data_IF_416389344204
#
_entry.id   IF_416389344204
#
_cell.length_a   1.000
_cell.length_b   1.000
_cell.length_c   1.000
_cell.angle_alpha   90.00
_cell.angle_beta   90.00
_cell.angle_gamma   90.00
#
_symmetry.space_group_name_H-M   'P 1'
#
loop_
_entity.id
_entity.type
_entity.pdbx_description
1 polymer ?
#
# COMPACT_ATOMS: atom_id res chain seq x y z
N UNK A 1 2.11 25.75 1.63
CA UNK A 1 1.11 24.64 2.96
C UNK A 1 1.22 23.83 3.07
N UNK A 2 2.05 22.97 2.49
CA UNK A 2 2.14 21.45 2.74
C UNK A 2 4.08 21.31 3.26
N UNK A 3 4.81 22.11 2.69
CA UNK A 3 6.52 22.40 3.41
C UNK A 3 6.25 22.34 4.79
N UNK A 4 5.10 22.27 5.64
CA UNK A 4 5.28 22.65 6.98
C UNK A 4 4.54 21.45 7.73
N UNK A 5 3.93 20.23 6.44
CA UNK A 5 3.62 18.94 7.62
C UNK A 5 4.44 18.07 7.44
N UNK A 6 4.64 17.26 8.10
CA UNK A 6 6.02 16.05 8.26
C UNK A 6 5.67 15.43 7.12
N UNK A 7 6.58 14.30 6.56
CA UNK A 7 6.04 13.59 5.80
C UNK A 7 4.81 12.25 5.61
N UNK A 8 4.84 12.13 6.69
CA UNK A 8 3.28 11.07 7.15
C UNK A 8 2.51 12.11 7.07
N UNK A 9 2.06 13.33 7.99
CA UNK A 9 1.13 14.13 8.08
C UNK A 9 0.76 14.44 6.09
N UNK A 10 1.64 14.49 5.26
CA UNK A 10 1.30 15.05 4.36
C UNK A 10 1.31 13.63 3.47
N UNK A 11 1.53 12.45 3.50
CA UNK A 11 0.72 11.37 2.69
C UNK A 11 -0.28 10.62 3.37
N UNK A 12 -0.25 11.10 4.63
CA UNK A 12 -2.04 10.91 4.89
C UNK A 12 -3.00 11.83 4.26
N UNK A 13 -2.49 13.48 4.37
CA UNK A 13 -3.48 13.83 4.09
C UNK A 13 -3.78 13.86 2.38
N UNK A 14 -2.43 13.24 1.62
CA UNK A 14 -2.88 13.47 0.21
C UNK A 14 -3.83 12.05 -0.21
N UNK A 15 -3.61 11.14 0.68
CA UNK A 15 -4.82 10.00 0.46
C UNK A 15 -6.00 9.82 0.37
N UNK A 16 -6.86 11.21 1.20
CA UNK A 16 -8.01 11.63 1.49
C UNK A 16 -8.23 12.93 0.15
N UNK A 17 -7.48 13.02 -1.08
CA UNK A 17 -7.74 13.58 -1.82
C UNK A 17 -8.07 12.71 -2.96
N UNK A 18 -9.17 12.62 -3.83
CA UNK A 18 -10.17 12.01 -4.85
C UNK A 18 -9.17 12.73 -6.22
N UNK A 19 -8.38 13.53 -5.78
CA UNK A 19 -7.97 14.58 -7.48
C UNK A 19 -6.25 13.70 -7.91
N UNK A 20 -6.38 12.50 -8.89
CA UNK A 20 -4.96 12.25 -9.37
C UNK A 20 -4.50 13.50 -9.92
N UNK A 21 -4.81 13.84 -10.67
CA UNK A 21 -4.01 14.90 -11.40
C UNK A 21 -3.08 16.18 -10.01
N UNK A 22 -4.34 16.55 -9.47
CA UNK A 22 -3.22 17.26 -8.26
C UNK A 22 -2.51 16.84 -7.44
N UNK A 23 -2.78 15.44 -7.17
CA UNK A 23 -1.67 14.67 -6.61
C UNK A 23 -0.34 13.96 -7.32
N UNK A 24 -0.61 14.20 -8.14
CA UNK A 24 0.58 13.94 -9.69
C UNK A 24 1.58 15.28 -9.55
N UNK A 25 0.87 16.48 -9.40
CA UNK A 25 1.77 17.79 -9.86
C UNK A 25 1.92 17.90 -8.60
N UNK A 26 1.63 17.90 -7.51
CA UNK A 26 2.09 18.16 -5.91
C UNK A 26 3.64 16.83 -6.08
N UNK A 27 3.54 15.72 -6.36
CA UNK A 27 4.95 14.72 -6.46
C UNK A 27 5.60 15.47 -7.35
N UNK A 28 5.32 16.15 -8.41
CA UNK A 28 6.30 16.77 -9.49
C UNK A 28 7.03 17.64 -8.97
N UNK A 29 6.38 18.65 -7.88
CA UNK A 29 6.61 19.81 -7.11
C UNK A 29 8.31 19.60 -5.86
N UNK A 30 7.77 18.31 -5.81
CA UNK A 30 8.72 17.75 -4.34
C UNK A 30 10.28 17.35 -4.81
N UNK A 31 11.33 16.94 -4.07
CA UNK A 31 12.43 16.16 -4.37
C UNK A 31 12.31 14.91 -4.45
N UNK A 32 13.21 14.08 -5.90
CA UNK A 32 12.78 12.96 -5.58
C UNK A 32 12.44 12.07 -4.58
N UNK A 33 13.30 12.78 -3.29
CA UNK A 33 13.93 11.79 -2.07
C UNK A 33 12.59 11.87 -1.22
N UNK A 34 11.60 13.24 -1.13
CA UNK A 34 10.47 13.04 -0.44
C UNK A 34 9.42 12.86 -1.06
N UNK A 35 9.36 12.74 -2.92
CA UNK A 35 8.53 11.94 -3.66
C UNK A 35 8.37 10.43 -2.73
N UNK A 36 9.73 10.03 -2.93
CA UNK A 36 9.71 8.80 -2.96
C UNK A 36 9.71 8.08 -1.31
N UNK A 37 10.06 8.99 -0.75
CA UNK A 37 9.25 8.70 1.00
C UNK A 37 8.22 8.67 0.97
N UNK A 38 7.35 10.06 0.64
CA UNK A 38 5.96 10.35 0.62
C UNK A 38 5.35 8.65 0.41
N UNK A 39 5.70 8.24 -1.11
CA UNK A 39 4.42 7.21 -1.65
C UNK A 39 4.69 5.77 -0.96
N UNK A 40 6.24 5.94 -0.06
CA UNK A 40 6.69 4.69 0.63
C UNK A 40 5.56 5.04 1.97
N UNK A 41 5.47 5.84 2.58
CA UNK A 41 4.41 5.97 3.30
C UNK A 41 2.97 5.47 3.01
N UNK A 42 2.60 5.89 1.77
CA UNK A 42 1.25 5.56 1.35
C UNK A 42 0.64 4.07 1.28
N UNK A 43 -0.63 3.46 1.41
CA UNK A 43 -1.36 1.85 0.49
C UNK A 43 -0.41 1.71 -0.52
N UNK A 44 -0.24 0.52 -0.64
CA UNK A 44 0.69 0.44 -1.83
C UNK A 44 -0.08 0.37 -3.52
N UNK A 45 -1.36 0.64 -3.30
CA UNK A 45 -2.22 0.77 -4.50
C UNK A 45 -2.49 1.99 -4.39
N UNK A 46 -2.98 2.64 -3.26
CA UNK A 46 -2.61 4.29 -3.70
C UNK A 46 -1.55 5.17 -4.42
N UNK A 47 0.19 4.33 -3.96
CA UNK A 47 0.84 4.63 -4.21
C UNK A 47 1.09 4.14 -6.16
N UNK A 48 0.69 2.94 -6.20
CA UNK A 48 0.74 2.50 -7.35
C UNK A 48 0.21 3.02 -8.86
N UNK A 49 -1.27 3.83 -8.59
CA UNK A 49 -2.00 4.68 -9.18
C UNK A 49 -1.06 5.81 -9.33
N UNK A 50 -0.68 6.25 -8.42
CA UNK A 50 0.11 7.59 -8.79
C UNK A 50 0.91 7.72 -9.15
N UNK A 51 2.24 6.74 -9.22
CA UNK A 51 3.38 5.85 -10.09
C UNK A 51 2.86 6.18 -11.61
N UNK A 52 1.77 5.54 -11.50
CA UNK A 52 1.66 5.14 -13.02
C UNK A 52 1.02 6.00 -13.81
N UNK A 53 0.67 7.53 -13.31
CA UNK A 53 0.32 8.53 -14.00
C UNK A 53 1.67 9.29 -13.86
N UNK A 54 2.76 9.36 -13.77
CA UNK A 54 4.03 10.22 -13.91
C UNK A 54 4.45 9.20 -14.69
N UNK A 55 5.82 9.99 -15.53
CA UNK A 55 6.06 10.10 -17.09
C UNK A 55 7.73 8.59 -16.48
N UNK A 56 7.77 7.68 -17.11
CA UNK A 56 8.55 6.55 -16.96
C UNK A 56 9.69 6.55 -16.24
N UNK A 57 10.67 7.16 -16.78
CA UNK A 57 11.84 8.06 -15.84
C UNK A 57 11.74 8.21 -14.44
N UNK A 58 10.68 9.10 -14.46
CA UNK A 58 10.54 9.49 -13.03
C UNK A 58 10.08 8.45 -12.18
N UNK A 59 8.84 7.93 -12.72
CA UNK A 59 8.21 6.57 -11.90
C UNK A 59 9.73 5.70 -11.46
N UNK A 60 10.60 4.98 -11.76
CA UNK A 60 11.48 4.64 -12.28
C UNK A 60 12.82 4.67 -11.21
N UNK A 61 12.91 6.42 -10.81
CA UNK A 61 13.46 6.86 -10.28
C UNK A 61 12.91 7.37 -8.96
N UNK A 62 11.87 7.03 -8.34
CA UNK A 62 11.13 7.35 -7.20
C UNK A 62 11.10 5.81 -6.47
N UNK A 63 10.32 4.66 -7.48
CA UNK A 63 10.84 3.29 -7.13
C UNK A 63 12.08 2.78 -6.51
N UNK A 64 13.34 3.21 -7.20
CA UNK A 64 14.59 2.93 -6.72
C UNK A 64 14.83 3.62 -5.83
N UNK A 65 14.23 4.93 -5.21
CA UNK A 65 14.29 5.46 -4.43
C UNK A 65 13.92 4.79 -2.52
N UNK A 66 13.05 4.07 -2.94
CA UNK A 66 12.06 3.55 -2.34
C UNK A 66 12.80 2.86 -1.30
N UNK A 67 12.44 2.12 -0.13
CA UNK A 67 13.06 0.54 0.39
C UNK A 67 12.30 -0.50 -0.38
N UNK A 68 13.16 -1.78 -0.46
CA UNK A 68 12.79 -2.97 -1.05
C UNK A 68 11.24 -3.86 -0.74
N UNK A 69 11.00 -3.40 0.20
CA UNK A 69 9.48 -3.62 0.48
C UNK A 69 8.70 -3.04 -0.04
N UNK A 70 8.32 -1.89 -0.38
CA UNK A 70 7.62 -0.97 -0.97
C UNK A 70 7.94 -1.03 -2.00
N UNK A 71 8.81 -0.97 -2.86
CA UNK A 71 8.66 -1.08 -4.19
C UNK A 71 8.37 -2.22 -4.56
N UNK A 72 8.83 -3.20 -4.33
CA UNK A 72 8.34 -4.84 -4.79
C UNK A 72 6.68 -4.87 -4.26
N UNK A 73 5.89 -4.68 -3.49
CA UNK A 73 4.34 -4.33 -3.57
C UNK A 73 4.11 -3.68 -4.58
N UNK A 74 4.64 -2.33 -4.56
CA UNK A 74 3.91 -1.41 -5.95
C UNK A 74 3.88 -1.84 -7.15
N UNK A 75 5.65 -2.79 -7.38
CA UNK A 75 5.62 -3.18 -8.63
C UNK A 75 4.93 -4.27 -8.84
N UNK A 76 4.28 -5.12 -7.99
CA UNK A 76 3.27 -6.36 -7.83
C UNK A 76 2.28 -5.44 -8.36
N UNK A 77 1.40 -4.33 -8.08
CA UNK A 77 0.51 -4.12 -8.61
C UNK A 77 0.48 -3.55 -9.83
N UNK A 78 1.99 -2.79 -10.58
CA UNK A 78 1.62 -1.97 -11.39
C UNK A 78 1.67 -3.28 -12.56
N UNK A 79 2.28 -4.70 -12.28
CA UNK A 79 2.56 -5.55 -13.06
C UNK A 79 0.50 -6.44 -13.49
N UNK A 80 0.00 -5.91 -12.73
CA UNK A 80 -1.17 -6.36 -13.22
C UNK A 80 -1.70 -5.33 -14.68
N UNK A 81 -3.14 -6.14 -15.00
CA UNK A 81 -3.73 -4.82 -16.51
C UNK A 81 -4.46 -4.18 -15.47
N UNK A 82 -4.73 -2.68 -16.49
CA UNK A 82 -5.36 -1.92 -15.67
C UNK A 82 -6.62 -2.60 -15.62
N UNK A 83 -7.86 -2.15 -14.61
CA UNK A 83 -9.05 -2.38 -14.51
C UNK A 83 -9.26 -3.84 -14.60
N UNK A 84 -8.15 -4.73 -13.67
CA UNK A 84 -8.56 -5.68 -13.13
C UNK A 84 -8.40 -5.68 -11.31
N UNK A 85 -8.72 -7.08 -11.20
CA UNK A 85 -9.24 -6.85 -9.72
C UNK A 85 -7.47 -6.88 -9.24
N UNK A 86 -6.48 -7.85 -9.16
CA UNK A 86 -5.26 -7.35 -9.10
C UNK A 86 -4.51 -5.86 -8.96
N UNK A 87 -4.85 -5.05 -9.95
CA UNK A 87 -4.75 -3.95 -9.85
C UNK A 87 -5.20 -2.64 -9.04
N UNK A 88 -6.82 -3.26 -8.28
CA UNK A 88 -7.14 -2.77 -7.76
C UNK A 88 -7.34 -2.85 -6.13
N UNK A 89 -6.58 -3.98 -5.75
CA UNK A 89 -6.89 -4.47 -4.72
C UNK A 89 -5.62 -4.45 -3.78
N UNK A 90 -5.59 -4.01 -2.26
CA UNK A 90 -4.76 -4.15 -1.56
C UNK A 90 -4.30 -5.59 -1.40
N UNK A 91 -2.94 -5.03 -1.08
CA UNK A 91 -1.68 -6.29 -0.78
C UNK A 91 -1.31 -6.40 0.75
N UNK A 92 -2.69 -5.40 1.68
CA UNK A 92 -2.26 -5.53 2.80
C UNK A 92 -3.39 -6.48 3.45
N UNK A 93 -3.03 -7.55 3.92
CA UNK A 93 -4.17 -8.48 4.28
C UNK A 93 -3.11 -9.56 5.74
N UNK A 94 -4.51 -9.97 6.59
CA UNK A 94 -3.63 -10.81 7.50
C UNK A 94 -4.23 -12.25 7.05
N UNK A 95 -3.29 -12.72 6.51
CA UNK A 95 -3.25 -14.57 6.60
C UNK A 95 -2.97 -15.12 7.28
N UNK A 96 -3.55 -16.41 7.95
CA UNK A 96 -3.55 -17.39 8.68
C UNK A 96 -3.77 -18.65 8.26
N UNK A 97 -2.42 -19.47 8.81
CA UNK A 97 -3.03 -21.34 8.03
C UNK A 97 -4.26 -21.68 9.31
N UNK A 98 -4.62 -22.29 7.88
CA UNK A 98 -6.25 -23.01 8.27
C UNK A 98 -5.93 -23.61 9.83
N UNK A 99 -5.19 -24.16 10.41
CA UNK A 99 -4.80 -24.80 11.71
C UNK A 99 -5.10 -24.08 12.60
N UNK A 100 -4.56 -22.59 12.49
CA UNK A 100 -4.26 -21.36 13.66
C UNK A 100 -5.31 -21.30 14.34
N UNK A 101 -5.32 -20.97 15.93
CA UNK A 101 -6.31 -20.52 16.22
C UNK A 101 -7.12 -19.21 16.36
N UNK A 102 -8.36 -18.68 17.13
CA UNK A 102 -8.86 -17.28 17.39
C UNK A 102 -7.49 -16.85 18.00
N UNK A 103 -7.16 -17.47 19.28
CA UNK A 103 -5.70 -16.79 20.04
C UNK A 103 -4.81 -16.26 19.09
N UNK A 104 -4.29 -17.12 17.71
CA UNK A 104 -3.35 -16.89 17.13
C UNK A 104 -4.04 -15.37 16.03
N UNK A 105 -5.10 -15.27 15.32
CA UNK A 105 -5.30 -14.23 15.55
C UNK A 105 -5.19 -13.05 15.72
N UNK A 106 -5.93 -13.00 17.12
CA UNK A 106 -6.17 -11.57 17.62
C UNK A 106 -4.52 -11.26 17.90
N UNK A 107 -3.69 -11.92 18.18
CA UNK A 107 -1.31 -12.07 18.16
C UNK A 107 -1.33 -11.46 16.71
N UNK A 108 -1.79 -11.77 16.11
CA UNK A 108 -1.64 -11.46 14.46
C UNK A 108 -2.02 -9.94 14.44
N UNK A 109 -3.21 -9.61 14.51
CA UNK A 109 -3.68 -8.43 14.44
C UNK A 109 -2.93 -7.10 15.56
N UNK A 110 -2.47 -7.92 16.75
CA UNK A 110 -1.84 -7.25 17.84
C UNK A 110 -0.67 -6.66 17.31
N UNK A 111 0.26 -7.32 16.67
CA UNK A 111 1.65 -7.17 16.05
C UNK A 111 1.56 -6.30 14.30
N UNK A 112 0.34 -5.85 14.17
CA UNK A 112 -0.08 -4.84 12.96
C UNK A 112 0.57 -3.60 13.42
N UNK A 113 1.60 -2.82 12.02
CA UNK A 113 2.06 -1.80 12.62
C UNK A 113 0.59 -0.90 12.84
N UNK A 114 0.66 0.60 13.19
CA UNK A 114 -0.31 1.41 13.49
C UNK A 114 -0.74 2.41 11.88
N UNK A 115 0.39 2.23 10.76
CA UNK A 115 0.31 2.16 9.63
C UNK A 115 -0.48 1.40 8.79
N UNK A 116 -0.96 -0.03 9.28
CA UNK A 116 -1.86 -1.11 8.61
C UNK A 116 -3.14 -0.68 8.23
N UNK A 117 -3.43 -0.89 7.11
CA UNK A 117 -5.12 -0.55 6.90
C UNK A 117 -5.88 -1.25 7.02
N UNK A 118 -7.27 -0.78 7.80
CA UNK A 118 -8.06 -1.35 8.45
C UNK A 118 -8.39 -2.31 8.34
N UNK A 119 -7.82 -3.51 9.21
CA UNK A 119 -8.42 -5.30 9.35
C UNK A 119 -10.21 -5.26 9.94
N UNK A 120 -10.83 -5.86 8.88
CA UNK A 120 -12.04 -6.35 9.01
C UNK A 120 -12.37 -7.78 9.03
N UNK A 121 -11.47 -8.30 8.48
CA UNK A 121 -11.27 -9.88 7.81
C UNK A 121 -9.46 -10.70 8.15
N UNK A 122 -9.94 -11.38 8.66
CA UNK A 122 -9.11 -12.32 8.74
C UNK A 122 -9.04 -13.77 7.82
N UNK A 123 -7.96 -13.75 6.78
CA UNK A 123 -8.37 -15.08 5.66
C UNK A 123 -7.32 -16.27 6.53
N UNK A 124 -7.51 -17.48 5.89
CA UNK A 124 -7.49 -18.67 6.42
C UNK A 124 -6.52 -19.25 4.98
N UNK A 125 -5.35 -20.00 4.77
CA UNK A 125 -5.08 -20.46 3.42
C UNK A 125 -4.37 -21.61 4.44
N UNK A 126 -4.38 -22.75 3.11
CA UNK A 126 -3.45 -24.02 3.02
C UNK A 126 -2.09 -23.86 2.67
N UNK A 127 -1.26 -25.12 3.17
CA UNK A 127 0.71 -24.76 2.61
C UNK A 127 0.56 -24.82 1.47
N UNK A 128 -0.43 -24.60 0.45
CA UNK A 128 -0.30 -24.15 -0.93
C UNK A 128 -0.28 -22.78 -1.38
N UNK A 129 -1.10 -22.22 -0.09
CA UNK A 129 -1.26 -20.86 -0.60
C UNK A 129 -3.04 -20.28 -1.14
N UNK A 130 -3.56 -21.78 -1.10
CA UNK A 130 -5.21 -21.23 -1.21
C UNK A 130 -6.13 -20.93 -0.16
N UNK A 131 -6.93 -20.02 -0.46
CA UNK A 131 -7.75 -19.54 0.66
C UNK A 131 -8.75 -20.71 0.85
N UNK A 132 -8.69 -20.91 2.32
CA UNK A 132 -9.53 -21.81 3.02
C UNK A 132 -10.75 -21.40 3.68
N UNK A 133 -10.53 -20.04 4.17
CA UNK A 133 -11.83 -19.72 4.68
C UNK A 133 -11.30 -18.04 5.25
N UNK A 134 -12.68 -17.41 5.76
CA UNK A 134 -12.62 -16.00 6.35
C UNK A 134 -12.76 -16.16 7.94
N UNK A 135 -12.37 -15.11 8.57
CA UNK A 135 -12.67 -14.90 9.59
C UNK A 135 -13.49 -13.43 10.11
N UNK A 136 -14.61 -13.50 10.46
CA UNK A 136 -15.17 -11.84 10.19
C UNK A 136 -14.71 -11.22 11.61
N UNK A 137 -14.38 -9.72 12.19
CA UNK A 137 -13.74 -9.37 13.15
C UNK A 137 -14.75 -8.54 13.91
N UNK A 138 -16.14 -8.50 13.04
CA UNK A 138 -17.53 -7.89 13.09
C UNK A 138 -18.61 -9.14 13.70
#
# INVERSE_FOLDING_TARGET
MFAQLDTAQAAEAISEFDDDELMTEMLEGLSDTDASSMLAMMDPDDAADLIDELDYEKAEKLLRLMGVKEEKAIRNLLGYEDNTAGRIMTSEFVSLPATATVGDAIEAIRELDEDFESVYYVYTEDPSGMLTGVLSLR
#
